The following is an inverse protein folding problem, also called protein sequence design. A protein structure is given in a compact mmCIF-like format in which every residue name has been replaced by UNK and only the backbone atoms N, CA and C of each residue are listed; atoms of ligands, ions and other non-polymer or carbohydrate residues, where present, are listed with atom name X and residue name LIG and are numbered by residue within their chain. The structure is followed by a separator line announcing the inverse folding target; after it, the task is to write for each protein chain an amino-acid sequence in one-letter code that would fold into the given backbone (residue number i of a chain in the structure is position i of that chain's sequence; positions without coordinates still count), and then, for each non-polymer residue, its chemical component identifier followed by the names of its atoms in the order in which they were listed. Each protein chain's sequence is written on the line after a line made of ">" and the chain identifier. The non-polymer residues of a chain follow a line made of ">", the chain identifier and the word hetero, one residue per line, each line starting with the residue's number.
data_IF_714329994170
#
_entry.id   IF_714329994170
#
_cell.length_a   1.000
_cell.length_b   1.000
_cell.length_c   1.000
_cell.angle_alpha   90.00
_cell.angle_beta   90.00
_cell.angle_gamma   90.00
#
_symmetry.space_group_name_H-M   'P 1'
#
loop_
_entity.id
_entity.type
_entity.pdbx_description
1 polymer ?
#
# COMPACT_ATOMS: atom_id res chain seq x y z
N UNK A 1 -8.39 12.49 35.05
CA UNK A 1 -8.06 12.84 34.05
C UNK A 1 -7.52 11.39 32.95
N UNK A 2 -8.54 11.53 31.83
CA UNK A 2 -7.97 10.45 30.97
C UNK A 2 -6.88 10.81 29.94
N UNK A 3 -5.75 10.33 29.51
CA UNK A 3 -5.16 10.83 28.97
C UNK A 3 -6.01 10.66 27.83
N UNK A 4 -6.04 11.96 27.12
CA UNK A 4 -6.29 12.22 25.34
C UNK A 4 -5.05 11.37 24.76
N UNK A 5 -6.27 10.95 23.68
CA UNK A 5 -4.88 9.90 22.37
C UNK A 5 -4.46 11.45 21.89
N UNK A 6 -3.59 12.06 22.41
CA UNK A 6 -2.87 12.80 21.69
C UNK A 6 -1.65 12.09 21.32
N UNK A 7 -1.46 12.45 20.17
CA UNK A 7 -0.10 11.59 19.22
C UNK A 7 -0.72 10.28 18.63
N UNK A 8 -1.62 9.92 18.28
CA UNK A 8 -1.89 8.60 17.73
C UNK A 8 -1.76 9.23 16.25
N UNK A 9 -0.99 8.43 15.13
CA UNK A 9 -0.56 8.91 14.07
C UNK A 9 -1.10 7.27 13.05
N UNK A 10 -2.00 7.36 12.31
CA UNK A 10 -2.64 6.34 11.20
C UNK A 10 -1.27 6.20 10.11
N UNK A 11 -0.61 5.19 9.74
CA UNK A 11 0.12 4.71 8.86
C UNK A 11 -0.68 3.68 8.01
N UNK A 12 -0.22 3.55 6.92
CA UNK A 12 -0.50 2.76 5.59
C UNK A 12 0.73 2.07 5.19
N UNK A 13 0.29 0.53 4.48
CA UNK A 13 1.44 -0.02 4.30
C UNK A 13 1.29 -0.42 2.79
N UNK A 14 1.68 -0.28 1.72
CA UNK A 14 1.27 -0.98 0.30
C UNK A 14 2.31 -2.26 0.13
N UNK A 15 0.96 -2.84 0.10
CA UNK A 15 1.15 -4.30 -0.27
C UNK A 15 1.46 -5.15 -1.52
N UNK A 16 0.87 -4.22 -2.61
CA UNK A 16 1.06 -4.48 -4.15
C UNK A 16 1.37 -3.69 -4.79
N UNK A 17 2.53 -3.99 -6.02
CA UNK A 17 3.35 -3.45 -7.02
C UNK A 17 2.63 -3.78 -8.50
N UNK A 18 1.30 -4.51 -8.07
CA UNK A 18 0.89 -5.60 -9.76
C UNK A 18 0.04 -3.55 -10.35
N UNK A 19 0.34 -3.62 -11.31
CA UNK A 19 0.67 -2.25 -12.71
C UNK A 19 -0.37 -2.96 -13.19
N UNK A 20 -1.31 -2.61 -14.41
CA UNK A 20 -1.59 -3.08 -15.70
C UNK A 20 -0.72 -2.65 -16.96
N UNK A 21 0.54 -1.28 -16.33
CA UNK A 21 1.45 -1.12 -17.34
C UNK A 21 2.82 -1.37 -16.51
N UNK A 22 2.49 -2.30 -15.93
CA UNK A 22 3.63 -3.09 -15.30
C UNK A 22 4.81 -1.91 -14.34
N UNK A 23 6.00 -1.51 -14.54
CA UNK A 23 7.21 -0.88 -13.94
C UNK A 23 6.75 0.55 -13.90
N UNK A 24 6.43 0.79 -15.67
CA UNK A 24 6.11 2.07 -16.49
C UNK A 24 5.08 3.15 -15.50
N UNK A 25 3.72 2.11 -15.11
CA UNK A 25 2.93 2.76 -14.61
C UNK A 25 3.33 3.14 -12.59
N UNK A 26 3.80 2.06 -12.04
CA UNK A 26 3.95 2.41 -10.75
C UNK A 26 4.66 3.82 -10.11
N UNK A 27 5.18 4.49 -11.02
CA UNK A 27 6.24 5.91 -10.48
C UNK A 27 4.81 6.76 -10.72
N UNK A 28 3.96 7.21 -11.41
CA UNK A 28 2.79 7.75 -11.57
C UNK A 28 2.01 7.47 -10.42
N UNK A 29 1.46 6.02 -10.45
CA UNK A 29 0.53 5.50 -9.21
C UNK A 29 1.13 5.76 -8.00
N UNK A 30 1.96 5.38 -7.71
CA UNK A 30 2.72 6.02 -6.05
C UNK A 30 2.32 7.43 -5.82
N UNK A 31 2.95 8.17 -6.78
CA UNK A 31 2.70 9.66 -6.69
C UNK A 31 1.13 9.98 -6.00
N UNK A 32 0.42 9.71 -7.19
CA UNK A 32 -1.22 9.68 -6.71
C UNK A 32 -1.58 9.27 -5.16
N UNK A 33 -1.04 7.76 -5.39
CA UNK A 33 -1.16 7.00 -3.84
C UNK A 33 -0.33 8.41 -2.62
N UNK A 34 0.30 8.88 -2.61
CA UNK A 34 1.34 9.96 -1.94
C UNK A 34 0.31 10.92 -1.54
N UNK A 35 -0.07 11.52 -3.27
CA UNK A 35 -0.69 13.16 -2.89
C UNK A 35 -2.43 12.56 -1.47
N UNK A 36 -3.36 11.51 -2.25
CA UNK A 36 -4.26 10.47 -1.45
C UNK A 36 -3.82 10.46 -0.01
N UNK A 37 -2.80 10.34 0.42
CA UNK A 37 -2.79 9.45 1.61
C UNK A 37 -2.46 11.37 2.32
N UNK A 38 -1.66 12.18 1.84
CA UNK A 38 -1.25 13.26 2.15
C UNK A 38 -3.18 13.91 2.44
N UNK A 39 -3.39 14.34 1.66
CA UNK A 39 -5.20 14.83 1.95
C UNK A 39 -5.64 13.73 2.72
N UNK A 40 -5.58 12.72 2.95
CA UNK A 40 -6.35 12.43 4.05
C UNK A 40 -5.87 11.84 5.41
N UNK A 41 -4.59 13.03 5.58
CA UNK A 41 -3.64 13.29 7.01
C UNK A 41 -3.36 11.69 7.28
N UNK A 42 -2.91 10.63 6.56
CA UNK A 42 -1.85 9.67 6.98
C UNK A 42 -0.23 10.37 7.44
N UNK A 43 -0.07 9.66 8.70
CA UNK A 43 1.42 10.04 9.28
C UNK A 43 2.61 9.71 8.53
N UNK A 44 2.45 8.20 8.02
CA UNK A 44 3.20 8.04 6.95
C UNK A 44 2.92 6.72 5.89
N UNK A 45 3.69 6.28 4.71
CA UNK A 45 3.49 5.46 4.01
C UNK A 45 4.42 4.43 4.19
N UNK A 46 4.65 3.24 4.25
CA UNK A 46 5.92 2.22 4.38
C UNK A 46 5.54 1.20 3.02
N UNK A 47 6.50 0.62 2.62
CA UNK A 47 6.95 -0.13 1.34
C UNK A 47 7.31 -1.32 1.95
N UNK A 48 7.25 -2.70 1.30
CA UNK A 48 8.79 -3.81 1.23
C UNK A 48 9.66 -3.32 -0.11
N UNK A 49 11.15 -3.56 0.19
CA UNK A 49 11.78 -3.60 -0.75
C UNK A 49 12.10 -4.78 -1.10
N UNK A 50 11.14 -6.03 -1.52
CA UNK A 50 11.60 -7.28 -2.26
C UNK A 50 11.96 -7.31 -3.63
N UNK A 51 13.05 -7.46 -3.44
CA UNK A 51 13.91 -8.24 -4.96
C UNK A 51 12.84 -8.78 -5.89
N UNK A 52 12.20 -9.72 -5.40
CA UNK A 52 11.30 -10.81 -6.43
C UNK A 52 10.34 -10.51 -5.50
N UNK A 53 9.20 -9.80 -6.27
CA UNK A 53 7.61 -9.20 -5.38
C UNK A 53 6.92 -10.21 -5.92
N UNK A 54 6.03 -11.47 -5.30
CA UNK A 54 5.56 -12.36 -5.66
C UNK A 54 4.24 -11.54 -6.26
N UNK A 55 3.43 -12.18 -7.44
CA UNK A 55 2.47 -11.48 -8.28
C UNK A 55 1.30 -12.08 -6.80
N UNK A 56 0.23 -11.07 -6.39
CA UNK A 56 -0.76 -11.52 -5.57
C UNK A 56 -2.02 -12.50 -6.44
N UNK A 57 -1.84 -13.65 -6.46
CA UNK A 57 -2.93 -14.68 -6.98
C UNK A 57 -4.45 -14.46 -6.82
N UNK A 58 -5.11 -14.29 -7.69
CA UNK A 58 -6.64 -13.97 -7.31
C UNK A 58 -7.48 -15.55 -7.90
N UNK A 59 -8.49 -16.53 -6.97
CA UNK A 59 -8.88 -17.43 -7.40
C UNK A 59 -9.85 -17.12 -8.87
N UNK A 60 -10.99 -18.37 -9.28
CA UNK A 60 -11.82 -17.12 -10.35
C UNK A 60 -12.91 -16.93 -9.75
N UNK A 61 -12.99 -16.71 -8.29
CA UNK A 61 -13.85 -15.74 -8.19
C UNK A 61 -13.53 -14.32 -7.33
N UNK A 62 -12.49 -14.09 -7.64
CA UNK A 62 -11.96 -12.71 -7.81
C UNK A 62 -10.73 -12.85 -6.57
N UNK A 63 -10.87 -13.84 -5.44
CA UNK A 63 -10.39 -13.48 -4.25
C UNK A 63 -8.91 -13.77 -3.98
N UNK A 64 -8.64 -13.23 -3.21
CA UNK A 64 -6.35 -13.37 -3.29
C UNK A 64 -6.63 -14.94 -2.50
N UNK A 65 -5.42 -15.52 -3.07
CA UNK A 65 -5.35 -17.12 -2.40
C UNK A 65 -4.18 -17.16 -2.20
N UNK A 66 -3.13 -16.31 -3.00
CA UNK A 66 -1.78 -16.62 -2.60
C UNK A 66 -0.91 -15.26 -2.15
N UNK A 67 -0.93 -15.03 -0.68
CA UNK A 67 0.17 -13.83 -0.12
C UNK A 67 1.62 -14.39 0.26
N UNK A 68 2.22 -15.09 -0.30
CA UNK A 68 3.37 -15.81 0.35
C UNK A 68 4.65 -14.24 0.05
N UNK A 69 4.40 -14.29 1.83
CA UNK A 69 5.92 -13.47 2.28
C UNK A 69 7.39 -13.98 1.84
#
# INVERSE_FOLDING_TARGET
>A
MLRREADMRLGTHIISFDHPDGAAGLGPRLADVGAAAEAAGVGWLSVMDHYFQPAIAHDRRGRVVTALV
#
